data_IF_039894884493
#
_entry.id   IF_039894884493
#
_cell.length_a   1.000
_cell.length_b   1.000
_cell.length_c   1.000
_cell.angle_alpha   90.00
_cell.angle_beta   90.00
_cell.angle_gamma   90.00
#
_symmetry.space_group_name_H-M   'P 1'
#
loop_
_entity.id
_entity.type
_entity.pdbx_description
1 polymer ?
#
# COMPACT_ATOMS: atom_id res chain seq x y z
N UNK A 1 -1.16 -4.25 20.59
CA UNK A 1 -1.03 -4.10 19.09
C UNK A 1 -2.75 -4.08 18.49
N UNK A 2 -2.93 -3.25 17.43
CA UNK A 2 -4.30 -3.40 16.94
C UNK A 2 -3.49 -3.49 15.23
N UNK A 3 -4.62 -5.00 15.45
CA UNK A 3 -4.88 -5.26 13.82
C UNK A 3 -5.32 -4.39 12.66
N UNK A 4 -4.74 -4.35 11.36
CA UNK A 4 -5.34 -3.55 10.35
C UNK A 4 -4.63 -3.48 8.77
N UNK A 5 -6.10 -3.69 7.87
CA UNK A 5 -5.55 -4.42 6.73
C UNK A 5 -5.65 -3.29 5.79
N UNK A 6 -4.63 -3.42 4.42
CA UNK A 6 -4.37 -2.75 3.49
C UNK A 6 -5.74 -2.74 2.84
N UNK A 7 -5.74 -1.18 2.46
CA UNK A 7 -7.00 -1.05 1.64
C UNK A 7 -6.61 -0.69 -0.10
N UNK A 8 -5.51 -0.23 0.20
CA UNK A 8 -4.60 0.21 -1.00
C UNK A 8 -3.54 0.95 -1.17
N UNK A 9 -2.76 1.26 -2.11
CA UNK A 9 -1.71 2.21 -2.51
C UNK A 9 -2.39 3.18 -3.44
N UNK A 10 -2.24 4.57 -3.20
CA UNK A 10 -2.52 5.90 -4.09
C UNK A 10 -1.13 6.61 -4.02
N UNK A 11 -1.23 7.65 -4.84
CA UNK A 11 -0.48 8.98 -5.15
C UNK A 11 -1.25 10.39 -5.08
N UNK A 12 -0.45 10.65 -3.69
CA UNK A 12 -1.18 11.97 -3.73
C UNK A 12 -0.42 12.98 -4.33
N UNK A 13 -1.62 14.19 -4.64
CA UNK A 13 -0.88 15.17 -6.04
C UNK A 13 -1.28 15.61 -5.49
N UNK A 14 -0.03 16.82 -5.79
CA UNK A 14 0.66 17.10 -6.54
C UNK A 14 1.59 16.38 -6.99
N UNK A 15 2.60 15.70 -5.61
CA UNK A 15 3.78 14.91 -5.87
C UNK A 15 3.68 14.11 -5.98
N UNK A 16 3.01 13.52 -6.40
CA UNK A 16 2.38 12.11 -6.76
C UNK A 16 3.38 11.32 -5.93
N UNK A 17 3.79 11.40 -4.13
CA UNK A 17 3.70 10.66 -3.72
C UNK A 17 3.51 9.50 -3.25
N UNK A 18 3.33 8.18 -3.15
CA UNK A 18 2.98 7.04 -2.71
C UNK A 18 2.71 7.08 -1.71
N UNK A 19 1.24 6.56 -0.57
CA UNK A 19 1.13 6.52 0.22
C UNK A 19 0.29 5.24 0.22
N UNK A 20 0.29 4.21 1.61
CA UNK A 20 -0.30 2.88 1.47
C UNK A 20 -1.34 3.69 2.68
N UNK A 21 -2.67 3.42 2.56
CA UNK A 21 -3.33 3.70 3.28
C UNK A 21 -4.24 1.88 3.65
N UNK A 22 -4.04 2.38 5.37
CA UNK A 22 -4.12 1.43 6.43
C UNK A 22 -5.72 1.31 6.90
N UNK A 23 -6.25 0.19 7.15
CA UNK A 23 -7.92 0.28 8.48
C UNK A 23 -7.93 -0.44 8.97
N UNK A 24 -8.33 -0.26 10.24
CA UNK A 24 -8.55 -0.81 11.80
C UNK A 24 -9.35 -2.28 11.09
N UNK A 25 -9.09 -3.15 11.71
CA UNK A 25 -9.96 -4.46 11.00
C UNK A 25 -11.74 -4.15 11.43
N UNK A 26 -11.53 -3.39 12.71
CA UNK A 26 -12.50 -3.83 13.83
C UNK A 26 -13.14 -1.69 13.78
N UNK A 27 -12.07 -1.27 13.23
CA UNK A 27 -12.65 0.14 13.61
C UNK A 27 -12.89 0.48 11.97
N UNK A 28 -12.83 2.54 12.07
CA UNK A 28 -12.69 3.24 10.78
C UNK A 28 -11.38 3.97 10.58
N UNK A 29 -10.70 3.53 11.54
CA UNK A 29 -9.27 4.62 11.77
C UNK A 29 -8.45 4.43 10.39
N UNK A 30 -8.43 5.51 9.73
CA UNK A 30 -7.48 5.19 8.71
C UNK A 30 -5.79 5.83 9.05
N UNK A 31 -4.55 5.00 8.51
CA UNK A 31 -3.52 5.25 9.38
C UNK A 31 -2.56 5.39 7.39
N UNK A 32 -2.21 6.40 6.96
CA UNK A 32 -1.42 6.65 6.03
C UNK A 32 -0.37 6.14 5.97
N UNK A 33 0.83 6.03 5.12
CA UNK A 33 1.81 5.65 5.41
C UNK A 33 2.59 6.00 3.97
N UNK A 34 3.49 6.76 4.29
CA UNK A 34 4.08 7.14 3.03
C UNK A 34 5.04 6.24 2.95
N UNK A 35 5.15 5.90 1.75
CA UNK A 35 6.45 4.76 1.06
C UNK A 35 7.39 5.42 -0.27
N UNK A 36 8.27 4.73 -0.33
CA UNK A 36 8.91 4.97 -1.55
C UNK A 36 8.27 4.83 -2.93
N UNK A 37 8.48 4.59 -4.21
CA UNK A 37 7.64 4.57 -5.42
C UNK A 37 8.50 3.12 -5.84
N UNK A 38 9.53 2.51 -5.18
CA UNK A 38 9.85 0.63 -5.92
C UNK A 38 8.56 -0.27 -4.32
N UNK A 39 9.01 0.52 -3.43
CA UNK A 39 7.54 -0.33 -2.44
C UNK A 39 5.97 -0.35 -2.62
N UNK A 40 5.81 0.92 -3.02
CA UNK A 40 4.69 1.51 -3.61
C UNK A 40 4.03 0.37 -5.17
N UNK A 41 5.21 -0.14 -6.36
CA UNK A 41 5.07 -0.67 -6.97
C UNK A 41 5.33 -2.58 -6.54
N UNK A 42 5.82 -2.84 -5.95
CA UNK A 42 5.62 -3.89 -5.30
C UNK A 42 4.75 -4.37 -4.48
N UNK A 43 4.49 -3.24 -4.06
CA UNK A 43 2.63 -3.61 -3.18
C UNK A 43 1.68 -3.45 -4.55
N UNK A 44 1.69 -2.85 -5.20
CA UNK A 44 0.65 -2.68 -6.30
C UNK A 44 0.63 -3.75 -7.06
N UNK A 45 1.58 -4.19 -7.70
CA UNK A 45 1.72 -5.71 -8.33
C UNK A 45 1.20 -6.98 -7.57
N UNK A 46 1.40 -7.14 -6.38
CA UNK A 46 0.32 -7.85 -5.20
C UNK A 46 -1.00 -8.08 -5.25
N UNK A 47 -1.28 -6.42 -4.68
CA UNK A 47 -3.13 -6.63 -4.99
C UNK A 47 -3.28 -6.73 -6.21
N UNK A 48 -2.81 -6.44 -7.38
CA UNK A 48 -3.12 -6.62 -8.90
C UNK A 48 -3.18 -7.97 -9.22
N UNK A 49 -2.63 -9.11 -8.17
CA UNK A 49 -2.21 -10.49 -8.58
C UNK A 49 -1.27 -10.42 -9.45
N UNK A 50 -0.18 -9.98 -9.80
CA UNK A 50 0.36 -10.53 -10.85
C UNK A 50 1.80 -11.12 -10.36
N UNK A 51 1.84 -12.08 -10.54
CA UNK A 51 3.05 -12.74 -10.54
C UNK A 51 4.51 -12.25 -11.02
N UNK A 52 5.17 -11.87 -10.53
CA UNK A 52 6.30 -11.58 -11.31
C UNK A 52 7.15 -12.95 -12.11
N UNK A 53 7.99 -12.83 -12.97
CA UNK A 53 8.86 -13.66 -13.07
C UNK A 53 9.75 -14.64 -12.44
N UNK A 54 10.67 -13.46 -11.39
CA UNK A 54 11.31 -13.44 -10.63
C UNK A 54 10.93 -12.85 -9.50
N UNK A 55 11.65 -13.67 -7.68
CA UNK A 55 11.15 -13.51 -6.91
C UNK A 55 11.56 -11.68 -6.54
N UNK A 56 10.49 -10.75 -6.31
CA UNK A 56 11.21 -9.73 -5.73
C UNK A 56 11.57 -9.36 -4.54
N UNK A 57 12.29 -8.59 -3.94
CA UNK A 57 12.34 -8.10 -2.58
C UNK A 57 11.17 -7.71 -2.07
#
# INVERSE_FOLDING_TARGET
MIEMQVVGVQEVLPTNTPVVLLRESEGRRLLPIFIGRPEATAIALVLAGQETPRPMT
#
